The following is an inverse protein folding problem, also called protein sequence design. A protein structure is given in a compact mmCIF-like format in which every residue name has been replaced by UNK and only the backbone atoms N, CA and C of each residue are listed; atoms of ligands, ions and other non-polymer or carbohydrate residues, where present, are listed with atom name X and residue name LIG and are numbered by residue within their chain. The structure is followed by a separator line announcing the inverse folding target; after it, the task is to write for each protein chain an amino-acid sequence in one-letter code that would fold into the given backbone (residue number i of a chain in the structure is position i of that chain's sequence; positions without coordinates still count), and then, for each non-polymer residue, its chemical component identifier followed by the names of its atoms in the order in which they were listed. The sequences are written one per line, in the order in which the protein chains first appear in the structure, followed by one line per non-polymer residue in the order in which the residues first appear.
data_IF_115794329662
#
_entry.id   IF_115794329662
#
_cell.length_a   1.000
_cell.length_b   1.000
_cell.length_c   1.000
_cell.angle_alpha   90.00
_cell.angle_beta   90.00
_cell.angle_gamma   90.00
#
_symmetry.space_group_name_H-M   'P 1'
#
loop_
_entity.id
_entity.type
_entity.pdbx_description
1 polymer ?
#
# COMPACT_ATOMS: atom_id res chain seq x y z
N UNK A 1 8.26 59.23 23.64
CA UNK A 1 7.91 58.49 22.77
C UNK A 1 9.11 57.63 22.92
N UNK A 2 9.06 56.15 23.30
CA UNK A 2 8.36 55.35 22.66
C UNK A 2 7.94 54.04 24.20
N UNK A 3 7.11 53.34 23.95
CA UNK A 3 6.75 52.31 25.04
C UNK A 3 7.08 50.93 24.12
N UNK A 4 7.77 50.13 25.14
CA UNK A 4 7.99 48.64 24.66
C UNK A 4 7.14 48.00 24.82
N UNK A 5 7.27 47.29 23.46
CA UNK A 5 5.78 46.08 23.59
C UNK A 5 6.56 44.78 23.90
N UNK A 6 6.48 44.42 25.04
CA UNK A 6 6.61 42.96 25.36
C UNK A 6 6.00 41.72 24.73
N UNK A 7 6.52 41.37 23.81
CA UNK A 7 5.94 39.86 22.75
C UNK A 7 5.78 38.76 24.02
N UNK A 8 5.46 38.96 25.18
CA UNK A 8 5.37 37.59 25.12
C UNK A 8 4.62 36.40 24.72
N UNK A 9 5.14 35.99 23.70
CA UNK A 9 4.01 35.17 23.31
C UNK A 9 4.45 33.58 23.96
N UNK A 10 3.72 32.77 24.70
CA UNK A 10 3.80 31.54 25.10
C UNK A 10 4.68 30.60 24.00
N UNK A 11 5.69 29.98 24.83
CA UNK A 11 5.83 28.98 23.59
C UNK A 11 5.10 28.15 23.20
N UNK A 12 5.13 27.87 21.63
CA UNK A 12 4.44 27.06 20.95
C UNK A 12 4.31 26.27 21.35
N UNK A 13 3.62 25.01 21.98
CA UNK A 13 3.81 23.83 21.90
C UNK A 13 4.70 23.04 20.23
N UNK A 14 5.42 22.57 20.64
CA UNK A 14 6.43 22.09 20.03
C UNK A 14 5.82 20.76 18.61
N UNK A 15 5.87 20.34 17.39
CA UNK A 15 5.06 19.44 16.98
C UNK A 15 5.23 18.12 17.55
N UNK A 16 6.73 17.98 18.07
CA UNK A 16 7.33 17.36 19.37
C UNK A 16 6.25 16.64 20.26
N UNK A 17 5.67 17.75 20.80
CA UNK A 17 5.24 17.65 22.02
C UNK A 17 4.19 17.20 22.31
N UNK A 18 3.07 17.15 20.86
CA UNK A 18 1.83 16.85 20.51
C UNK A 18 1.81 15.29 20.31
N UNK A 19 3.12 14.64 19.48
CA UNK A 19 3.11 13.48 19.61
C UNK A 19 3.96 12.62 20.43
N UNK A 20 4.38 12.93 21.61
CA UNK A 20 4.72 12.24 22.41
C UNK A 20 3.70 11.45 22.93
N UNK A 21 2.33 11.68 23.19
CA UNK A 21 1.70 10.65 23.84
C UNK A 21 2.08 9.38 22.77
N UNK A 22 1.88 9.54 21.75
CA UNK A 22 1.70 8.30 20.78
C UNK A 22 2.93 7.84 20.20
N UNK A 23 4.02 8.38 20.94
CA UNK A 23 5.23 7.81 20.82
C UNK A 23 5.93 6.98 22.16
N UNK A 24 4.73 6.58 23.09
CA UNK A 24 4.80 6.03 24.28
C UNK A 24 3.76 4.89 24.33
N UNK A 25 3.15 4.79 23.57
CA UNK A 25 2.40 3.44 22.98
C UNK A 25 2.39 2.47 21.88
N UNK A 26 4.05 2.78 21.81
CA UNK A 26 4.24 2.19 20.12
C UNK A 26 3.99 0.15 20.72
N UNK A 27 3.11 -0.24 20.92
CA UNK A 27 2.68 -1.32 21.06
C UNK A 27 2.22 -2.22 19.69
N UNK A 28 2.95 -1.71 18.57
CA UNK A 28 2.32 -1.88 17.21
C UNK A 28 2.83 -3.73 16.77
N UNK A 29 2.22 -4.51 16.39
CA UNK A 29 2.34 -5.47 16.09
C UNK A 29 3.36 -5.99 14.75
N UNK A 30 4.64 -6.17 14.79
CA UNK A 30 5.25 -6.27 13.55
C UNK A 30 5.28 -6.61 12.77
N UNK A 31 5.55 -6.13 11.41
CA UNK A 31 4.95 -6.04 9.79
C UNK A 31 4.57 -7.64 9.73
N UNK A 32 5.99 -8.21 10.16
CA UNK A 32 5.61 -10.13 9.98
C UNK A 32 4.72 -10.76 10.94
N UNK A 33 4.77 -9.94 12.07
CA UNK A 33 3.31 -10.84 12.49
C UNK A 33 2.20 -10.63 11.72
N UNK A 34 1.25 -9.50 11.42
CA UNK A 34 0.38 -9.07 10.95
C UNK A 34 0.49 -9.72 9.37
N UNK A 35 1.84 -9.40 8.44
CA UNK A 35 1.80 -11.30 7.59
C UNK A 35 1.67 -12.45 8.00
N UNK A 36 2.11 -12.96 8.59
CA UNK A 36 1.68 -14.32 9.08
C UNK A 36 0.09 -14.59 9.35
N UNK A 37 -0.48 -13.92 10.27
CA UNK A 37 -2.22 -13.86 10.31
C UNK A 37 -2.69 -13.86 9.00
N UNK A 38 -2.97 -13.09 8.54
CA UNK A 38 -2.67 -13.12 6.80
C UNK A 38 -2.94 -13.89 5.99
N UNK A 39 -1.74 -14.87 5.83
CA UNK A 39 -1.32 -16.11 5.85
C UNK A 39 -2.73 -17.36 6.38
N UNK A 40 -2.47 -17.36 7.34
CA UNK A 40 -3.32 -18.34 8.40
C UNK A 40 -4.94 -18.37 8.30
N UNK A 41 -5.28 -16.75 8.01
CA UNK A 41 -6.51 -16.63 7.62
C UNK A 41 -7.18 -17.20 6.44
N UNK A 42 -6.20 -17.33 5.30
CA UNK A 42 -6.57 -17.67 3.91
C UNK A 42 -6.25 -19.09 3.99
N UNK A 43 -5.38 -19.57 4.41
CA UNK A 43 -5.35 -21.50 4.90
C UNK A 43 -6.57 -21.96 5.37
N UNK A 44 -6.82 -21.23 6.77
CA UNK A 44 -8.09 -22.21 7.39
C UNK A 44 -9.27 -22.09 6.57
N UNK A 45 -9.56 -21.34 5.81
CA UNK A 45 -10.68 -20.97 4.37
C UNK A 45 -10.86 -21.49 3.66
N UNK A 46 -9.39 -22.03 3.29
CA UNK A 46 -9.37 -23.57 2.41
C UNK A 46 -10.12 -24.99 2.79
N UNK A 47 -10.61 -24.95 3.75
CA UNK A 47 -11.16 -26.51 3.92
C UNK A 47 -12.29 -26.85 3.72
N UNK A 48 -12.82 -26.86 2.35
CA UNK A 48 -13.95 -26.97 1.96
C UNK A 48 -14.02 -27.75 0.75
N UNK A 49 -14.12 -29.21 0.86
CA UNK A 49 -13.51 -29.71 -1.09
C UNK A 49 -14.50 -29.88 -1.87
N UNK A 50 -14.16 -29.37 -3.04
CA UNK A 50 -14.63 -30.00 -4.51
C UNK A 50 -13.86 -29.99 -5.02
N UNK A 51 -13.63 -31.44 -6.10
CA UNK A 51 -12.78 -32.25 -6.58
C UNK A 51 -11.90 -32.08 -7.98
N UNK A 52 -11.40 -32.51 -8.18
CA UNK A 52 -10.62 -32.98 -9.57
C UNK A 52 -10.84 -34.27 -10.11
N UNK A 53 -10.86 -34.52 -11.47
CA UNK A 53 -9.64 -34.50 -12.30
C UNK A 53 -10.00 -34.43 -13.62
N UNK A 54 -8.75 -34.52 -14.73
CA UNK A 54 -8.15 -35.27 -15.23
C UNK A 54 -7.16 -35.14 -15.99
N UNK A 55 -6.09 -35.46 -16.56
CA UNK A 55 -5.06 -35.60 -16.98
C UNK A 55 -5.29 -35.64 -18.70
N UNK A 56 -4.30 -35.22 -19.39
CA UNK A 56 -3.15 -35.48 -20.27
C UNK A 56 -3.43 -34.96 -21.89
N UNK A 57 -2.47 -35.06 -22.71
CA UNK A 57 -0.54 -34.66 -22.33
C UNK A 57 -0.31 -33.36 -23.51
N UNK A 58 0.24 -32.98 -23.27
CA UNK A 58 1.45 -32.61 -24.44
C UNK A 58 1.54 -31.18 -25.23
N UNK A 59 2.33 -30.37 -24.91
CA UNK A 59 3.39 -29.76 -25.88
C UNK A 59 3.56 -28.26 -24.78
N UNK A 60 5.13 -28.16 -24.65
CA UNK A 60 5.64 -27.15 -23.79
C UNK A 60 6.17 -25.75 -24.93
N UNK A 61 4.98 -25.11 -24.75
CA UNK A 61 5.06 -23.91 -25.59
C UNK A 61 4.81 -22.53 -23.64
N UNK A 62 5.74 -21.98 -23.60
CA UNK A 62 6.03 -20.80 -22.22
C UNK A 62 5.00 -20.36 -22.33
N UNK A 63 4.01 -20.07 -21.96
CA UNK A 63 2.98 -19.01 -21.50
C UNK A 63 2.25 -19.34 -20.58
N UNK A 64 2.70 -18.85 -19.48
CA UNK A 64 1.94 -18.88 -18.26
C UNK A 64 0.76 -18.22 -18.10
N UNK A 65 0.06 -18.19 -19.11
CA UNK A 65 -1.50 -18.16 -18.50
C UNK A 65 -2.09 -18.81 -17.51
N UNK A 66 -1.88 -18.25 -16.33
CA UNK A 66 -2.52 -19.52 -15.41
C UNK A 66 -3.98 -18.80 -15.40
N UNK A 67 -4.69 -19.83 -16.04
CA UNK A 67 -6.54 -19.60 -15.34
C UNK A 67 -6.48 -20.47 -14.11
N UNK A 68 -6.99 -19.62 -13.77
CA UNK A 68 -7.90 -20.01 -12.27
C UNK A 68 -9.19 -19.30 -12.78
N UNK A 69 -10.03 -20.08 -12.67
CA UNK A 69 -11.60 -19.22 -12.73
C UNK A 69 -12.24 -18.91 -11.58
N UNK A 70 -11.29 -17.66 -11.11
CA UNK A 70 -11.92 -16.76 -10.10
C UNK A 70 -12.25 -15.70 -10.28
N UNK A 71 -13.47 -14.98 -11.04
CA UNK A 71 -13.76 -13.97 -11.67
C UNK A 71 -12.74 -13.49 -12.87
N UNK A 72 -12.97 -13.40 -13.80
CA UNK A 72 -12.61 -12.94 -14.98
C UNK A 72 -12.51 -11.60 -15.06
N UNK A 73 -11.79 -10.70 -14.02
CA UNK A 73 -11.66 -9.24 -14.10
C UNK A 73 -10.62 -9.13 -15.30
N UNK A 74 -11.14 -8.64 -16.07
CA UNK A 74 -10.43 -8.38 -17.85
C UNK A 74 -9.75 -7.22 -17.59
N UNK A 75 -8.39 -6.67 -17.69
CA UNK A 75 -8.00 -5.68 -17.89
C UNK A 75 -8.76 -4.76 -19.35
N UNK A 76 -9.23 -3.52 -19.20
CA UNK A 76 -9.67 -2.96 -19.57
C UNK A 76 -8.82 -1.80 -20.56
N UNK A 77 -8.18 -1.12 -20.26
CA UNK A 77 -6.89 0.17 -20.45
C UNK A 77 -5.97 -0.05 -19.21
N UNK A 78 -4.64 0.72 -19.72
CA UNK A 78 -3.87 1.49 -19.42
C UNK A 78 -3.36 2.07 -19.41
N UNK A 79 -3.53 2.76 -18.46
CA UNK A 79 -3.14 4.80 -18.93
C UNK A 79 -1.50 5.58 -17.58
N UNK A 80 -0.69 5.67 -18.31
CA UNK A 80 0.78 6.20 -17.60
C UNK A 80 0.74 7.96 -18.07
N UNK A 81 0.46 8.76 -16.55
CA UNK A 81 0.65 10.03 -16.61
C UNK A 81 2.45 10.28 -15.96
N UNK A 82 3.47 10.81 -16.35
CA UNK A 82 3.99 11.41 -16.00
C UNK A 82 3.77 13.08 -15.57
N UNK A 83 4.55 13.52 -14.49
CA UNK A 83 4.22 14.24 -14.07
C UNK A 83 5.64 15.02 -12.83
N UNK A 84 5.91 16.42 -13.33
CA UNK A 84 7.03 16.84 -12.78
C UNK A 84 6.96 17.77 -11.78
N UNK A 85 7.45 18.47 -10.48
CA UNK A 85 7.11 19.13 -9.49
C UNK A 85 8.61 19.58 -9.28
N UNK A 86 8.59 20.60 -9.26
CA UNK A 86 9.62 21.56 -8.76
C UNK A 86 9.63 22.19 -7.36
N UNK A 87 10.83 21.40 -6.38
CA UNK A 87 11.01 21.57 -5.10
C UNK A 87 11.94 22.30 -4.75
N UNK A 88 12.50 22.83 -3.82
CA UNK A 88 13.65 24.04 -3.76
C UNK A 88 14.77 23.25 -3.47
N UNK A 89 15.16 21.79 -3.78
CA UNK A 89 16.35 20.72 -3.81
C UNK A 89 16.28 20.82 -5.26
N UNK A 90 15.53 20.78 -6.42
CA UNK A 90 15.70 20.50 -7.65
C UNK A 90 14.25 19.82 -7.83
N UNK A 91 13.65 19.24 -9.11
CA UNK A 91 13.01 18.90 -9.64
C UNK A 91 12.53 17.87 -9.33
N UNK A 92 11.78 16.99 -8.83
CA UNK A 92 11.03 15.91 -8.44
C UNK A 92 10.08 15.01 -9.77
N UNK A 93 10.41 14.25 -10.24
CA UNK A 93 9.29 13.15 -11.17
C UNK A 93 8.52 11.85 -9.98
N UNK A 94 7.41 12.47 -10.99
CA UNK A 94 6.64 10.83 -10.59
C UNK A 94 5.78 10.35 -11.70
N UNK A 95 5.33 8.92 -11.59
CA UNK A 95 4.39 8.56 -12.52
C UNK A 95 3.56 7.44 -11.93
N UNK A 96 2.33 8.01 -12.70
CA UNK A 96 0.86 7.76 -11.89
C UNK A 96 0.69 6.30 -13.09
N UNK A 97 0.45 5.41 -12.67
CA UNK A 97 -0.25 4.34 -13.22
C UNK A 97 -1.39 3.73 -13.17
N UNK A 98 -2.03 4.10 -14.48
CA UNK A 98 -3.85 3.89 -14.00
C UNK A 98 -4.48 2.40 -14.73
N UNK A 99 -4.80 1.61 -13.79
CA UNK A 99 -5.43 0.75 -14.65
C UNK A 99 -6.94 0.39 -14.23
N UNK A 100 -7.13 0.50 -15.84
CA UNK A 100 -9.17 0.02 -15.43
C UNK A 100 -8.68 -1.41 -16.11
N UNK A 101 -10.33 -2.12 -14.99
CA UNK A 101 -10.80 -3.24 -15.05
C UNK A 101 -12.21 -3.39 -15.09
N UNK A 102 -13.09 -4.52 -15.94
CA UNK A 102 -14.09 -4.63 -16.72
C UNK A 102 -14.94 -5.21 -15.17
#
# INVERSE_FOLDING_TARGET
MAGKADSDSPPSASAADILKPLSRDSNFPSSGAVAARAREQIQNASSSPASSPTSSPGTPRSESQGSASVGSVQKRNETVHTMYEKDGDGTRSFRRLIVEYN
#
